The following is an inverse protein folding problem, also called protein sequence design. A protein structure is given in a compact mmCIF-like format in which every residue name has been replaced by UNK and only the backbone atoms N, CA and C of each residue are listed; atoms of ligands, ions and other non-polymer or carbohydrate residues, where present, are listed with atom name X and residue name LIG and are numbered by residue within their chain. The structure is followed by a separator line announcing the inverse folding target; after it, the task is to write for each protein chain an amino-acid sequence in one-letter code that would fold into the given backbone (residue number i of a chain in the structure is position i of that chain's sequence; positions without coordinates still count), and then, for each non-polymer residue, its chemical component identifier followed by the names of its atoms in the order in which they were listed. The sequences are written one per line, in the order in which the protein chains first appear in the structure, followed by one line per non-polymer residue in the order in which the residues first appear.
data_IF_072587356726
#
_entry.id   IF_072587356726
#
_cell.length_a   1.000
_cell.length_b   1.000
_cell.length_c   1.000
_cell.angle_alpha   90.00
_cell.angle_beta   90.00
_cell.angle_gamma   90.00
#
_symmetry.space_group_name_H-M   'P 1'
#
loop_
_entity.id
_entity.type
_entity.pdbx_description
1 polymer ?
#
# COMPACT_ATOMS: atom_id res chain seq x y z
N UNK A 1 -8.85 9.65 3.78
CA UNK A 1 -9.17 9.71 2.40
C UNK A 1 -10.32 8.86 2.42
N UNK A 2 -10.66 8.57 0.57
CA UNK A 2 -11.39 7.73 -0.21
C UNK A 2 -10.69 6.82 -0.54
N UNK A 3 -10.11 5.81 0.34
CA UNK A 3 -9.24 4.94 -0.89
C UNK A 3 -9.29 3.51 0.32
N UNK A 4 -8.00 2.86 0.16
CA UNK A 4 -8.23 1.36 0.83
C UNK A 4 -7.16 1.32 1.98
N UNK A 5 -7.91 1.32 3.28
CA UNK A 5 -7.02 1.16 4.28
C UNK A 5 -5.80 -0.15 4.53
N UNK A 6 -4.52 0.04 4.67
CA UNK A 6 -3.42 -0.79 4.29
C UNK A 6 -2.44 -0.75 4.99
N UNK A 7 -2.32 -1.78 5.80
CA UNK A 7 -1.10 -2.02 7.10
C UNK A 7 0.23 -2.45 6.12
N UNK A 8 1.57 -1.95 6.47
CA UNK A 8 2.77 -2.28 6.08
C UNK A 8 3.06 -2.75 6.78
N UNK A 9 3.96 -3.66 7.34
CA UNK A 9 4.84 -4.52 8.33
C UNK A 9 6.48 -4.06 7.41
N UNK A 10 7.24 -4.10 8.32
CA UNK A 10 8.73 -3.56 7.84
C UNK A 10 9.44 -4.51 9.26
N UNK A 11 10.18 -5.54 8.87
CA UNK A 11 11.19 -5.84 9.92
C UNK A 11 12.83 -5.24 9.06
N UNK A 12 13.79 -5.07 10.00
CA UNK A 12 14.91 -4.98 9.51
C UNK A 12 15.34 -4.08 8.52
N UNK A 13 14.51 -3.18 8.15
CA UNK A 13 14.03 -2.15 6.83
C UNK A 13 13.63 -3.17 5.69
N UNK A 14 12.95 -4.15 5.82
CA UNK A 14 12.74 -4.65 4.61
C UNK A 14 10.65 -4.83 4.72
N UNK A 15 10.37 -4.75 3.86
CA UNK A 15 8.93 -5.12 3.72
C UNK A 15 9.05 -6.81 4.48
N UNK A 16 8.08 -7.06 4.97
CA UNK A 16 8.24 -8.16 5.41
C UNK A 16 6.20 -9.20 5.46
N UNK A 17 5.58 -8.00 5.19
CA UNK A 17 4.47 -7.82 5.29
C UNK A 17 3.29 -6.86 4.42
N UNK A 18 2.14 -7.06 3.85
CA UNK A 18 1.04 -5.67 3.27
C UNK A 18 0.03 -6.33 3.66
N UNK A 19 -1.11 -5.92 4.79
CA UNK A 19 -2.28 -6.16 4.39
C UNK A 19 -3.92 -5.20 4.09
N UNK A 20 -4.15 -5.49 2.92
CA UNK A 20 -6.14 -4.69 3.40
C UNK A 20 -6.50 -4.88 4.25
N UNK A 21 -7.25 -3.77 4.56
CA UNK A 21 -8.52 -3.53 5.57
C UNK A 21 -9.71 -4.36 5.06
N UNK A 22 -9.78 -6.32 5.05
CA UNK A 22 -10.92 -6.30 4.82
C UNK A 22 -11.84 -6.04 5.56
N UNK A 23 -12.59 -7.60 5.94
CA UNK A 23 -14.23 -7.53 6.61
C UNK A 23 -13.80 -6.93 8.33
N UNK A 24 -12.91 -6.89 8.78
CA UNK A 24 -11.88 -6.76 10.76
C UNK A 24 -11.75 -8.21 10.57
N UNK A 25 -11.55 -9.01 10.01
CA UNK A 25 -11.58 -10.46 10.66
C UNK A 25 -10.16 -11.22 9.42
N UNK A 26 -9.95 -10.61 8.74
CA UNK A 26 -8.87 -11.45 7.23
C UNK A 26 -8.47 -9.62 6.17
N UNK A 27 -7.61 -9.59 6.34
CA UNK A 27 -6.98 -8.93 5.61
C UNK A 27 -6.37 -9.43 4.04
N UNK A 28 -6.10 -9.28 3.37
CA UNK A 28 -5.64 -9.67 2.18
C UNK A 28 -4.02 -9.54 2.13
N UNK A 29 -3.07 -10.58 2.06
CA UNK A 29 -1.73 -10.59 1.84
C UNK A 29 -1.48 -9.86 0.64
N UNK A 30 -1.17 -8.70 0.31
CA UNK A 30 -0.59 -8.29 -1.08
C UNK A 30 0.63 -7.88 -0.88
N UNK A 31 1.25 -8.38 -0.18
CA UNK A 31 2.58 -8.14 0.14
C UNK A 31 3.55 -7.72 -0.98
N UNK A 32 3.33 -8.81 -2.00
CA UNK A 32 4.25 -9.05 -3.97
C UNK A 32 3.34 -8.24 -4.36
N UNK A 33 2.34 -7.71 -4.47
CA UNK A 33 1.78 -6.29 -5.21
C UNK A 33 2.40 -5.36 -4.73
N UNK A 34 2.02 -4.57 -3.11
CA UNK A 34 3.03 -4.05 -2.58
C UNK A 34 4.89 -3.54 -3.63
N UNK A 35 5.01 -5.08 -2.95
CA UNK A 35 6.71 -5.13 -3.65
C UNK A 35 6.70 -4.60 -5.04
N UNK A 36 6.12 -5.50 -6.06
CA UNK A 36 6.16 -4.44 -7.30
C UNK A 36 5.89 -3.90 -7.80
N UNK A 37 4.63 -2.95 -7.39
CA UNK A 37 4.17 -1.73 -7.53
C UNK A 37 5.28 -0.82 -6.93
N UNK A 38 5.89 -1.15 -5.85
CA UNK A 38 7.28 0.06 -5.47
C UNK A 38 6.41 0.56 -4.05
N UNK A 39 5.01 0.69 -3.98
CA UNK A 39 3.98 1.29 -3.24
C UNK A 39 4.70 1.50 -1.97
N UNK A 40 4.59 2.18 -0.99
CA UNK A 40 5.14 2.15 0.27
C UNK A 40 6.58 2.73 0.50
N UNK A 41 7.52 2.50 -0.89
CA UNK A 41 9.25 2.62 -0.85
C UNK A 41 9.35 4.17 0.02
N UNK A 42 8.58 4.96 -0.25
CA UNK A 42 8.69 6.24 0.51
C UNK A 42 8.85 6.32 1.73
N UNK A 43 8.41 5.58 2.64
CA UNK A 43 8.11 5.15 3.68
C UNK A 43 9.11 4.67 4.31
N UNK A 44 9.76 3.50 3.57
CA UNK A 44 11.19 3.28 4.06
C UNK A 44 12.49 4.48 3.46
N UNK A 45 12.36 4.88 2.35
CA UNK A 45 13.64 6.22 2.27
C UNK A 45 13.40 7.43 3.39
N UNK A 46 12.53 7.56 3.72
CA UNK A 46 11.87 8.65 4.90
C UNK A 46 12.25 8.27 6.35
N UNK A 47 11.83 6.65 6.51
CA UNK A 47 12.18 6.52 8.26
C UNK A 47 13.15 6.32 8.07
N UNK A 48 13.84 5.46 7.75
CA UNK A 48 14.96 4.32 7.94
C UNK A 48 16.52 4.81 7.65
N UNK A 49 16.50 5.78 9.18
CA UNK A 49 18.53 5.72 9.81
C UNK A 49 18.23 4.69 10.50
N UNK A 50 20.08 4.59 10.80
CA UNK A 50 20.45 3.52 11.63
C UNK A 50 20.01 3.23 12.91
N UNK A 51 19.33 4.31 13.34
CA UNK A 51 18.29 4.26 14.56
C UNK A 51 16.74 3.66 14.87
N UNK A 52 16.43 3.06 13.45
CA UNK A 52 15.64 2.63 13.39
C UNK A 52 15.00 1.59 13.82
N UNK A 53 13.99 0.84 14.88
CA UNK A 53 13.50 -0.35 15.44
C UNK A 53 13.94 -1.21 14.19
N UNK A 54 13.77 -2.50 15.05
CA UNK A 54 13.75 -3.94 14.47
C UNK A 54 12.55 -4.20 13.33
N UNK A 55 11.40 -3.98 13.85
CA UNK A 55 9.85 -3.43 13.82
C UNK A 55 9.57 -2.59 13.24
N UNK A 56 8.60 -1.91 12.01
CA UNK A 56 7.91 -0.89 12.07
C UNK A 56 6.34 -1.55 11.13
N UNK A 57 5.64 -1.00 12.02
CA UNK A 57 4.39 -0.96 11.55
C UNK A 57 3.56 0.29 11.33
N UNK A 58 3.76 0.10 9.45
CA UNK A 58 3.03 1.39 8.87
C UNK A 58 1.37 1.56 8.99
N UNK A 59 0.52 2.18 9.25
CA UNK A 59 -1.10 2.21 8.66
C UNK A 59 -1.09 3.38 7.57
N UNK A 60 -2.07 3.19 6.94
CA UNK A 60 -1.93 4.30 5.57
C UNK A 60 -3.27 3.76 4.37
N UNK A 61 -3.43 4.50 3.97
CA UNK A 61 -4.57 4.47 2.96
C UNK A 61 -3.79 4.25 1.30
N UNK A 62 -4.31 3.49 0.57
CA UNK A 62 -4.08 3.50 -0.63
C UNK A 62 -5.38 4.64 -1.71
N UNK A 63 -4.60 4.96 -2.38
CA UNK A 63 -5.80 6.10 -2.85
C UNK A 63 -4.57 6.06 -4.41
N UNK A 64 -5.94 6.43 -5.21
CA UNK A 64 -5.46 6.70 -7.17
C UNK A 64 -5.75 8.23 -6.63
N UNK A 65 -4.78 9.32 -7.45
CA UNK A 65 -4.66 10.75 -7.68
C UNK A 65 -6.26 10.33 -8.74
N UNK A 66 -6.90 12.02 -8.76
CA UNK A 66 -8.15 11.54 -10.09
C UNK A 66 -7.06 11.86 -11.59
N UNK A 67 -6.22 12.34 -11.56
CA UNK A 67 -5.51 12.77 -12.50
C UNK A 67 -4.98 10.82 -13.10
N UNK A 68 -4.32 9.98 -12.33
CA UNK A 68 -4.19 8.95 -12.60
C UNK A 68 -5.74 7.57 -13.11
N UNK A 69 -6.66 8.49 -12.02
CA UNK A 69 -7.97 7.95 -12.16
C UNK A 69 -8.21 8.14 -13.46
N UNK A 70 -8.06 8.91 -14.45
CA UNK A 70 -8.90 9.29 -15.52
C UNK A 70 -8.10 8.96 -16.88
N UNK A 71 -6.50 8.23 -16.82
CA UNK A 71 -6.16 7.96 -17.40
C UNK A 71 -6.54 5.83 -16.96
N UNK A 72 -6.78 5.54 -15.89
CA UNK A 72 -7.34 4.41 -16.08
C UNK A 72 -8.91 4.60 -16.90
N UNK A 73 -9.60 5.25 -16.43
CA UNK A 73 -11.31 5.06 -16.95
C UNK A 73 -10.67 5.18 -18.91
N UNK A 74 -9.90 5.62 -19.33
CA UNK A 74 -9.53 5.63 -20.88
C UNK A 74 -8.70 4.68 -21.45
N UNK A 75 -8.35 3.65 -20.31
CA UNK A 75 -7.84 2.48 -20.75
C UNK A 75 -8.53 0.99 -19.97
N UNK A 76 -9.90 1.36 -19.28
CA UNK A 76 -10.47 0.13 -19.36
C UNK A 76 -11.67 0.83 -20.06
N UNK A 77 -12.97 -0.22 -20.45
CA UNK A 77 -14.28 0.11 -20.54
C UNK A 77 -15.32 0.00 -19.22
N UNK A 78 -14.58 0.15 -18.35
CA UNK A 78 -15.14 0.40 -17.10
C UNK A 78 -15.06 1.58 -16.36
N UNK A 79 -16.09 2.44 -16.58
CA UNK A 79 -16.29 4.00 -15.42
C UNK A 79 -16.17 3.37 -14.22
N UNK A 80 -15.13 3.27 -13.24
CA UNK A 80 -15.18 3.48 -12.23
C UNK A 80 -16.03 4.99 -11.22
N UNK A 81 -17.23 4.65 -10.42
CA UNK A 81 -17.80 5.51 -9.81
C UNK A 81 -17.07 6.28 -8.83
N UNK A 82 -16.10 5.73 -8.52
CA UNK A 82 -15.56 6.56 -7.32
C UNK A 82 -13.52 6.03 -7.28
N UNK A 83 -13.01 6.66 -6.99
CA UNK A 83 -11.49 6.82 -6.61
C UNK A 83 -11.48 5.27 -5.97
N UNK A 84 -12.33 5.68 -4.46
CA UNK A 84 -11.80 4.26 -3.68
C UNK A 84 -12.20 3.18 -4.30
N UNK A 85 -13.26 2.92 -5.55
CA UNK A 85 -13.12 1.46 -5.70
C UNK A 85 -12.07 1.19 -7.04
N UNK A 86 -11.73 2.09 -7.86
CA UNK A 86 -10.59 2.03 -8.65
C UNK A 86 -9.46 1.28 -7.81
N UNK A 87 -9.16 2.10 -6.93
CA UNK A 87 -8.31 1.85 -5.79
C UNK A 87 -8.05 0.00 -5.12
N UNK A 88 -9.16 0.32 -4.81
CA UNK A 88 -9.71 -1.45 -4.28
C UNK A 88 -9.38 -2.59 -5.45
N UNK A 89 -10.11 -1.84 -7.11
CA UNK A 89 -9.62 -2.94 -7.77
C UNK A 89 -8.77 -3.27 -8.17
N UNK A 90 -7.72 -2.31 -8.17
CA UNK A 90 -6.40 -2.08 -8.69
C UNK A 90 -5.46 -2.80 -7.75
N UNK A 91 -5.89 -3.33 -6.35
CA UNK A 91 -5.09 -3.45 -5.80
C UNK A 91 -5.26 -5.02 -5.69
N UNK A 92 -6.71 -5.71 -5.98
CA UNK A 92 -7.41 -6.75 -6.15
C UNK A 92 -6.55 -7.58 -8.03
N UNK A 93 -6.79 -6.73 -8.53
CA UNK A 93 -5.95 -7.12 -10.18
C UNK A 93 -4.52 -8.19 -10.01
N UNK A 94 -4.84 -9.48 -9.92
CA UNK A 94 -3.39 -10.41 -10.27
C UNK A 94 -2.53 -9.93 -11.03
N UNK A 95 -2.68 -9.32 -12.06
CA UNK A 95 -1.69 -9.14 -13.30
C UNK A 95 -1.16 -7.47 -13.14
N UNK A 96 -0.30 -7.54 -12.37
CA UNK A 96 0.94 -6.27 -12.02
C UNK A 96 1.24 -5.95 -13.53
N UNK A 97 1.17 -6.68 -14.49
CA UNK A 97 2.14 -6.46 -15.93
C UNK A 97 1.17 -5.08 -16.51
N UNK A 98 -0.11 -4.90 -16.28
CA UNK A 98 -0.56 -3.85 -16.99
C UNK A 98 -0.16 -2.60 -16.69
N UNK A 99 0.78 -2.20 -15.71
CA UNK A 99 1.01 -1.31 -15.42
C UNK A 99 -0.02 -0.24 -14.12
N UNK A 100 -1.17 -0.78 -13.91
CA UNK A 100 -2.22 -0.27 -13.43
C UNK A 100 -1.97 0.00 -11.59
N UNK A 101 -1.15 -0.76 -11.27
CA UNK A 101 -0.20 -0.89 -9.98
C UNK A 101 0.69 0.71 -9.66
N UNK A 102 1.38 0.63 -10.91
CA UNK A 102 2.23 1.93 -10.95
C UNK A 102 1.39 3.33 -10.40
N UNK A 103 0.32 3.40 -10.35
CA UNK A 103 -0.77 4.94 -10.36
C UNK A 103 -1.17 4.90 -8.37
N UNK A 104 -0.97 3.60 -7.68
CA UNK A 104 -1.29 3.24 -6.45
C UNK A 104 -0.53 4.29 -5.75
N UNK A 105 -0.77 5.16 -4.84
CA UNK A 105 -0.04 6.22 -3.99
C UNK A 105 -0.35 5.38 -2.50
N UNK A 106 0.39 5.18 -1.83
CA UNK A 106 0.19 5.00 -0.20
C UNK A 106 0.59 6.45 0.85
N UNK A 107 -0.61 6.75 1.42
CA UNK A 107 -0.37 8.08 2.26
C UNK A 107 -0.54 7.28 3.52
N UNK A 108 0.70 7.66 4.33
CA UNK A 108 0.72 7.26 5.86
C UNK A 108 0.33 8.05 6.73
N UNK A 109 -0.83 7.56 7.67
CA UNK A 109 -1.23 8.71 8.92
C UNK A 109 -0.75 8.08 9.80
N UNK A 110 -0.03 6.78 10.42
CA UNK A 110 0.18 6.05 11.71
C UNK A 110 1.27 5.34 11.62
N UNK A 111 2.18 5.54 12.52
CA UNK A 111 3.23 4.80 12.70
C UNK A 111 3.82 4.23 13.82
N UNK A 112 4.42 2.67 13.90
CA UNK A 112 4.34 2.31 15.58
C UNK A 112 5.76 1.36 15.18
N UNK A 113 6.66 1.79 15.98
CA UNK A 113 8.12 1.38 15.92
C UNK A 113 7.75 -0.08 17.17
N UNK A 114 9.03 -1.08 17.18
CA UNK A 114 9.15 -1.58 18.48
C UNK A 114 10.53 -1.96 18.12
N UNK A 115 11.43 -1.88 19.40
CA UNK A 115 12.75 -2.58 19.56
C UNK A 115 12.90 -3.86 19.59
N UNK A 116 13.57 -4.86 19.02
CA UNK A 116 14.00 -6.21 20.06
C UNK A 116 14.21 -6.05 21.30
N UNK A 117 13.53 -6.67 22.52
CA UNK A 117 14.06 -6.25 23.82
C UNK A 117 15.04 -7.31 23.35
N UNK A 118 16.10 -7.59 23.32
CA UNK A 118 17.68 -8.18 24.13
C UNK A 118 17.29 -8.80 25.32
N UNK A 119 16.60 -10.30 24.82
CA UNK A 119 16.99 -10.84 26.11
C UNK A 119 17.84 -11.31 27.32
#
# INVERSE_FOLDING_TARGET
MDGVALSLEYQSQELCRALTRGTGRHGDDITDHVRESRMGREVVDSTFDSSVPDFVFVRGEVCITKEDLDEVKESVERSYSNPRNAAADALNHKNLSEGKGKRLRFIAYESQCSRARNS
#
